data_IF_515067486418
#
_entry.id   IF_515067486418
#
_cell.length_a   1.000
_cell.length_b   1.000
_cell.length_c   1.000
_cell.angle_alpha   90.00
_cell.angle_beta   90.00
_cell.angle_gamma   90.00
#
_symmetry.space_group_name_H-M   'P 1'
#
loop_
_entity.id
_entity.type
_entity.pdbx_description
1 polymer ?
#
# COMPACT_ATOMS: atom_id res chain seq x y z
N UNK A 1 9.33 2.22 10.00
CA UNK A 1 7.88 2.78 9.16
C UNK A 1 8.21 2.94 8.06
N UNK A 2 6.96 2.63 6.94
CA UNK A 2 7.33 2.93 5.38
C UNK A 2 6.25 4.06 5.17
N UNK A 3 6.43 5.06 4.42
CA UNK A 3 6.13 6.20 3.97
C UNK A 3 5.61 6.17 2.42
N UNK A 4 6.21 5.42 1.88
CA UNK A 4 5.98 5.51 0.34
C UNK A 4 5.99 3.71 -0.31
N UNK A 5 5.06 3.92 -1.20
CA UNK A 5 5.40 1.97 -1.89
C UNK A 5 6.07 1.99 -3.23
N UNK A 6 7.44 2.87 -3.11
CA UNK A 6 8.34 2.84 -4.37
C UNK A 6 8.90 1.74 -4.65
N UNK A 7 9.12 1.06 -5.65
CA UNK A 7 9.47 -0.14 -6.40
C UNK A 7 8.53 -1.18 -5.88
N UNK A 8 7.02 -1.33 -5.37
CA UNK A 8 6.28 -2.36 -5.39
C UNK A 8 5.60 -2.91 -6.83
N UNK A 9 5.43 -1.99 -7.47
CA UNK A 9 5.38 -2.48 -9.30
C UNK A 9 6.17 -3.51 -9.67
N UNK A 10 7.60 -3.50 -9.39
CA UNK A 10 8.55 -4.65 -9.33
C UNK A 10 7.81 -6.20 -9.20
N UNK A 11 6.76 -6.36 -8.42
CA UNK A 11 6.53 -7.53 -7.77
C UNK A 11 4.85 -7.39 -8.91
N UNK A 12 4.99 -8.14 -10.07
CA UNK A 12 4.32 -8.61 -11.19
C UNK A 12 3.09 -8.99 -10.48
N UNK A 13 3.60 -10.15 -9.65
CA UNK A 13 2.26 -11.38 -9.47
C UNK A 13 2.18 -11.49 -7.93
N UNK A 14 2.21 -9.73 -7.45
CA UNK A 14 1.61 -9.70 -6.15
C UNK A 14 0.21 -9.83 -6.16
N UNK A 15 -0.24 -10.73 -4.92
CA UNK A 15 -1.55 -11.30 -4.70
C UNK A 15 -1.91 -10.38 -3.62
N UNK A 16 -1.24 -10.46 -2.29
CA UNK A 16 -1.18 -9.81 -0.61
C UNK A 16 -0.29 -8.98 -0.28
N UNK A 17 -0.89 -7.98 -0.13
CA UNK A 17 0.30 -7.11 0.56
C UNK A 17 -0.48 -5.99 1.67
N UNK A 18 0.10 -7.10 3.10
CA UNK A 18 0.00 -6.33 4.32
C UNK A 18 0.70 -5.45 4.66
N UNK A 19 0.50 -3.65 5.06
CA UNK A 19 0.85 -2.66 5.23
C UNK A 19 0.83 -1.71 6.98
N UNK A 20 -0.09 -2.85 7.33
CA UNK A 20 -0.02 -2.59 8.71
C UNK A 20 0.35 -1.63 9.66
N UNK A 21 0.62 -0.83 10.39
CA UNK A 21 1.24 0.14 11.62
C UNK A 21 2.91 0.25 10.35
N UNK A 22 2.40 1.22 9.14
CA UNK A 22 3.26 1.87 8.93
C UNK A 22 2.57 3.79 8.43
N UNK A 23 3.50 4.46 7.98
CA UNK A 23 3.13 6.15 7.81
C UNK A 23 2.59 6.42 6.96
N UNK A 24 1.90 5.40 6.03
CA UNK A 24 1.27 6.13 4.06
C UNK A 24 -0.12 7.01 4.82
N UNK A 25 0.28 8.11 4.49
CA UNK A 25 -0.64 9.22 4.24
C UNK A 25 -2.02 9.06 2.82
N UNK A 26 -2.37 10.19 3.02
CA UNK A 26 -3.46 10.77 2.13
C UNK A 26 -2.80 10.59 0.66
N UNK A 27 -1.71 11.18 0.47
CA UNK A 27 -0.78 10.86 -0.74
C UNK A 27 -0.29 9.94 -1.26
N UNK A 28 -0.73 9.26 -0.24
CA UNK A 28 0.17 7.62 -1.00
C UNK A 28 -0.45 7.31 -2.44
N UNK A 29 0.13 7.31 -3.43
CA UNK A 29 0.16 6.58 -4.41
C UNK A 29 0.14 5.12 -4.76
N UNK A 30 -0.77 4.01 -4.83
CA UNK A 30 -0.93 2.73 -4.81
C UNK A 30 -1.05 2.36 -6.27
N UNK A 31 0.59 2.32 -7.36
CA UNK A 31 0.24 1.86 -8.78
C UNK A 31 -0.94 0.25 -8.94
N UNK A 32 -0.88 0.67 -10.21
CA UNK A 32 -2.29 -0.88 -10.47
C UNK A 32 -1.37 -2.08 -10.54
N UNK A 33 -1.78 -2.96 -9.63
CA UNK A 33 -1.32 -4.03 -9.08
C UNK A 33 -2.19 -5.48 -9.69
N UNK A 34 -1.91 -5.55 -11.08
CA UNK A 34 -2.86 -6.33 -11.70
C UNK A 34 -3.34 -7.76 -11.23
N UNK A 35 -2.75 -8.49 -10.08
CA UNK A 35 -3.12 -9.50 -9.24
C UNK A 35 -3.56 -9.55 -7.60
N UNK A 36 -3.35 -8.42 -7.29
CA UNK A 36 -3.12 -8.05 -6.06
C UNK A 36 -5.11 -7.78 -5.96
N UNK A 37 -5.13 -8.87 -4.93
CA UNK A 37 -6.93 -8.93 -4.46
C UNK A 37 -7.15 -9.02 -2.73
N UNK A 38 -6.31 -9.08 -2.50
CA UNK A 38 -5.94 -8.19 -0.73
C UNK A 38 -5.12 -7.31 -0.10
N UNK A 39 -5.72 -6.04 0.26
CA UNK A 39 -5.00 -5.13 0.61
C UNK A 39 -5.47 -4.44 2.29
N UNK A 40 -4.49 -4.13 3.02
CA UNK A 40 -4.58 -4.11 4.32
C UNK A 40 -3.57 -2.89 4.24
N UNK A 41 -4.11 -1.28 5.02
CA UNK A 41 -3.57 -0.41 5.59
C UNK A 41 -3.68 0.07 6.93
N UNK A 42 -4.38 -0.56 7.89
CA UNK A 42 -4.64 -0.29 9.24
C UNK A 42 -3.73 -0.16 10.07
N UNK A 43 -3.90 1.26 10.76
CA UNK A 43 -2.92 1.91 11.80
C UNK A 43 -2.03 2.66 10.55
N UNK A 44 -2.55 3.11 9.28
CA UNK A 44 -1.80 4.34 8.55
C UNK A 44 -2.24 5.63 8.92
N UNK A 45 -2.07 6.54 8.50
CA UNK A 45 -2.07 8.08 8.72
C UNK A 45 -2.83 8.72 7.52
N UNK A 46 -3.87 7.84 7.25
CA UNK A 46 -4.77 7.73 5.49
C UNK A 46 -6.03 8.55 6.70
N UNK A 47 -6.69 9.50 6.27
CA UNK A 47 -7.75 10.17 6.79
C UNK A 47 -9.13 10.28 5.74
N UNK A 48 -10.24 10.03 6.01
CA UNK A 48 -11.62 10.23 5.58
C UNK A 48 -11.61 11.90 5.63
N UNK A 49 -11.84 12.38 5.52
CA UNK A 49 -12.09 13.72 5.19
C UNK A 49 -12.90 14.34 4.48
#
# INVERSE_FOLDING_TARGET
MARTLNGIHLFEDLEELILDNNQLGDDVEIPLLQHLHTLTLNKNRISFS
#
